data_IF_978528125708
#
_entry.id   IF_978528125708
#
_cell.length_a   1.000
_cell.length_b   1.000
_cell.length_c   1.000
_cell.angle_alpha   90.00
_cell.angle_beta   90.00
_cell.angle_gamma   90.00
#
_symmetry.space_group_name_H-M   'P 1'
#
loop_
_entity.id
_entity.type
_entity.pdbx_description
1 polymer ?
#
# COMPACT_ATOMS: atom_id res chain seq x y z
N UNK A 1 -35.13 24.22 28.83
CA UNK A 1 -33.81 23.71 28.91
C UNK A 1 -34.21 21.85 29.52
N UNK A 2 -34.01 21.10 29.29
CA UNK A 2 -34.44 19.67 29.61
C UNK A 2 -33.64 19.29 30.43
N UNK A 3 -34.01 18.47 31.75
CA UNK A 3 -33.17 18.29 32.91
C UNK A 3 -31.86 17.60 32.52
N UNK A 4 -31.98 16.65 31.51
CA UNK A 4 -30.56 15.73 30.97
C UNK A 4 -29.25 16.75 30.28
N UNK A 5 -29.74 18.01 29.56
CA UNK A 5 -29.03 18.53 29.42
C UNK A 5 -27.59 19.47 29.95
N UNK A 6 -28.51 19.39 31.41
CA UNK A 6 -27.90 20.23 32.60
C UNK A 6 -27.23 19.18 33.30
N UNK A 7 -27.63 17.82 33.67
CA UNK A 7 -26.79 16.87 34.39
C UNK A 7 -25.70 16.08 33.88
N UNK A 8 -25.34 16.64 32.75
CA UNK A 8 -24.01 16.11 31.70
C UNK A 8 -23.57 15.16 30.58
N UNK A 9 -25.20 15.33 30.16
CA UNK A 9 -25.30 13.96 29.24
C UNK A 9 -24.59 12.67 29.59
N UNK A 10 -24.85 11.91 30.35
CA UNK A 10 -23.82 10.82 30.75
C UNK A 10 -24.47 9.64 29.51
N UNK A 11 -23.64 9.26 29.02
CA UNK A 11 -23.50 8.22 27.53
C UNK A 11 -23.41 7.11 28.07
N UNK A 12 -23.51 5.54 28.26
CA UNK A 12 -22.99 4.76 28.65
C UNK A 12 -23.33 3.57 27.09
N UNK A 13 -22.11 3.29 27.10
CA UNK A 13 -21.28 2.52 25.29
C UNK A 13 -21.80 1.19 25.78
N UNK A 14 -22.44 -0.12 25.46
CA UNK A 14 -22.31 -1.19 25.71
C UNK A 14 -21.99 -2.03 24.13
N UNK A 15 -21.63 -2.77 24.51
CA UNK A 15 -20.77 -4.04 23.39
C UNK A 15 -21.63 -4.75 23.63
N UNK A 16 -22.83 -5.26 22.55
CA UNK A 16 -23.13 -6.60 23.16
C UNK A 16 -22.44 -7.65 21.94
N UNK A 17 -22.49 -9.18 22.11
CA UNK A 17 -21.52 -9.81 21.57
C UNK A 17 -22.58 -10.56 20.57
N UNK A 18 -23.55 -10.44 20.49
CA UNK A 18 -24.46 -11.18 18.98
C UNK A 18 -25.50 -10.16 18.04
N UNK A 19 -25.98 -10.34 17.49
CA UNK A 19 -27.04 -9.33 16.76
C UNK A 19 -28.60 -9.69 17.59
N UNK A 20 -28.96 -10.81 18.36
CA UNK A 20 -29.98 -11.11 18.79
C UNK A 20 -30.17 -10.93 20.85
N UNK A 21 -28.93 -10.72 21.09
CA UNK A 21 -28.77 -9.84 22.22
C UNK A 21 -28.99 -8.08 22.42
N UNK A 22 -29.05 -7.82 20.72
CA UNK A 22 -28.93 -6.51 20.60
C UNK A 22 -30.51 -6.31 20.44
N UNK A 23 -31.40 -6.99 19.80
CA UNK A 23 -32.18 -7.51 19.52
C UNK A 23 -33.16 -7.22 20.61
N UNK A 24 -32.76 -8.23 22.28
CA UNK A 24 -33.65 -8.75 22.94
C UNK A 24 -33.45 -7.38 23.91
N UNK A 25 -32.32 -6.69 23.82
CA UNK A 25 -32.18 -5.43 24.58
C UNK A 25 -33.68 -4.47 24.21
N UNK A 26 -33.43 -4.27 22.50
CA UNK A 26 -34.18 -3.21 22.17
C UNK A 26 -35.71 -3.59 22.21
N UNK A 27 -36.15 -4.79 22.87
CA UNK A 27 -37.63 -5.29 22.51
C UNK A 27 -37.83 -4.85 24.57
N UNK A 28 -36.56 -4.84 25.17
CA UNK A 28 -37.14 -4.16 26.17
C UNK A 28 -36.78 -2.55 26.80
N UNK A 29 -36.30 -2.02 25.70
CA UNK A 29 -35.58 -1.21 26.07
C UNK A 29 -37.34 -0.23 25.30
N UNK A 30 -37.99 -1.06 24.52
CA UNK A 30 -39.16 -0.57 23.93
C UNK A 30 -40.04 -0.46 25.14
N UNK A 31 -40.29 -1.77 26.02
CA UNK A 31 -41.31 -2.45 26.25
C UNK A 31 -41.41 -1.40 27.68
N UNK A 32 -39.98 -0.67 28.13
CA UNK A 32 -39.46 0.40 29.03
C UNK A 32 -40.23 1.86 28.35
N UNK A 33 -40.65 2.07 26.96
CA UNK A 33 -40.85 3.20 26.33
C UNK A 33 -40.01 4.39 26.38
N UNK A 34 -38.59 3.57 26.74
CA UNK A 34 -37.52 5.06 26.54
C UNK A 34 -37.49 5.25 24.71
N UNK A 35 -37.29 5.97 24.56
CA UNK A 35 -37.14 6.55 23.09
C UNK A 35 -35.85 6.67 22.63
N UNK A 36 -35.09 5.68 21.80
CA UNK A 36 -34.15 4.97 21.37
C UNK A 36 -33.98 5.66 19.96
N UNK A 37 -33.59 6.49 18.77
CA UNK A 37 -33.12 6.62 17.98
C UNK A 37 -31.89 6.20 17.26
N UNK A 38 -32.05 5.11 16.81
CA UNK A 38 -31.00 4.24 16.15
C UNK A 38 -30.00 4.69 15.18
N UNK A 39 -28.84 4.95 15.25
CA UNK A 39 -27.70 5.12 13.88
C UNK A 39 -27.04 4.20 13.21
N UNK A 40 -27.61 3.51 12.18
CA UNK A 40 -27.69 2.13 11.50
C UNK A 40 -26.09 2.14 11.36
N UNK A 41 -25.95 0.82 12.04
CA UNK A 41 -24.38 0.60 12.30
C UNK A 41 -23.82 -0.33 10.65
N UNK A 42 -24.60 -0.06 9.41
CA UNK A 42 -24.43 -0.64 8.45
C UNK A 42 -23.05 -0.03 7.54
N UNK A 43 -23.07 1.44 7.75
CA UNK A 43 -21.80 1.98 7.23
C UNK A 43 -20.74 1.54 8.24
N UNK A 44 -20.29 0.75 9.45
CA UNK A 44 -19.34 0.19 10.27
C UNK A 44 -19.07 -1.39 9.77
N UNK A 45 -20.39 -2.44 9.63
CA UNK A 45 -20.17 -3.17 9.43
C UNK A 45 -18.93 -3.90 8.51
N UNK A 46 -18.17 -3.28 7.49
CA UNK A 46 -16.53 -3.53 6.83
C UNK A 46 -15.70 -3.44 7.33
N UNK A 47 -15.62 -2.31 8.21
CA UNK A 47 -14.64 -2.05 9.53
C UNK A 47 -14.41 -3.31 10.55
N UNK A 48 -15.89 -3.25 11.10
CA UNK A 48 -16.05 -4.14 11.79
C UNK A 48 -15.78 -5.62 11.82
N UNK A 49 -16.56 -6.21 10.03
CA UNK A 49 -15.87 -7.36 9.67
C UNK A 49 -14.24 -7.75 9.65
N UNK A 50 -13.81 -6.31 8.87
CA UNK A 50 -11.96 -6.60 9.03
C UNK A 50 -11.25 -6.52 10.32
N UNK A 51 -12.34 -6.02 11.73
CA UNK A 51 -11.31 -5.87 13.06
C UNK A 51 -11.73 -7.26 13.46
N UNK A 52 -12.87 -7.98 13.16
CA UNK A 52 -13.06 -9.20 13.99
C UNK A 52 -12.18 -10.36 12.64
N UNK A 53 -11.80 -9.79 11.53
CA UNK A 53 -10.60 -11.05 10.94
C UNK A 53 -9.23 -10.80 11.39
N UNK A 54 -9.09 -9.66 11.59
CA UNK A 54 -7.53 -9.25 12.32
C UNK A 54 -7.31 -10.04 13.67
N UNK A 55 -8.46 -10.16 14.29
CA UNK A 55 -8.53 -10.43 15.86
C UNK A 55 -8.57 -11.97 15.64
N UNK A 56 -9.33 -12.73 14.26
CA UNK A 56 -8.86 -14.55 14.21
C UNK A 56 -7.67 -15.10 13.54
N UNK A 57 -7.81 -14.35 12.48
CA UNK A 57 -6.41 -14.87 11.70
C UNK A 57 -5.51 -13.30 10.99
N UNK A 58 -4.42 -12.42 11.92
CA UNK A 58 -3.60 -11.43 12.02
C UNK A 58 -3.45 -11.55 10.63
N UNK A 59 -2.35 -12.31 10.60
CA UNK A 59 -1.83 -12.33 9.06
C UNK A 59 -2.32 -12.81 7.84
N UNK A 60 -3.79 -13.11 7.78
CA UNK A 60 -4.32 -13.59 6.62
C UNK A 60 -4.97 -12.43 5.97
N UNK A 61 -5.44 -11.97 7.08
CA UNK A 61 -6.38 -10.27 6.99
C UNK A 61 -5.04 -9.78 6.71
N UNK A 62 -3.95 -9.08 6.72
CA UNK A 62 -3.13 -8.33 6.56
C UNK A 62 -2.20 -8.53 5.24
N UNK A 63 -1.72 -9.84 4.69
CA UNK A 63 -1.51 -10.34 3.37
C UNK A 63 -2.85 -9.99 2.29
N UNK A 64 -3.94 -10.52 2.84
CA UNK A 64 -4.81 -9.80 1.70
C UNK A 64 -5.43 -8.39 1.49
N UNK A 65 -5.64 -7.83 2.74
CA UNK A 65 -6.03 -6.44 3.27
C UNK A 65 -4.79 -5.64 2.15
N UNK A 66 -3.15 -5.97 2.36
CA UNK A 66 -2.41 -5.46 1.81
C UNK A 66 -2.37 -5.71 0.41
N UNK A 67 -2.52 -7.26 0.09
CA UNK A 67 -2.26 -7.10 -1.74
C UNK A 67 -3.64 -6.51 -2.25
N UNK A 68 -4.55 -6.41 -1.81
CA UNK A 68 -5.73 -5.64 -2.46
C UNK A 68 -5.32 -4.07 -2.32
N UNK A 69 -5.15 -3.49 -1.57
CA UNK A 69 -4.79 -2.25 -1.12
C UNK A 69 -3.47 -1.87 -2.66
N UNK A 70 -2.64 -2.61 -2.27
CA UNK A 70 -1.69 -2.73 -3.72
C UNK A 70 -2.12 -2.50 -5.25
N UNK A 71 -2.55 -3.41 -5.21
CA UNK A 71 -3.88 -3.84 -6.41
C UNK A 71 -4.53 -2.71 -7.26
N UNK A 72 -4.84 -2.17 -5.79
CA UNK A 72 -5.65 -0.72 -6.00
C UNK A 72 -5.19 0.21 -6.90
N UNK A 73 -4.07 0.07 -6.03
CA UNK A 73 -2.74 1.29 -6.14
C UNK A 73 -2.61 1.44 -7.22
N UNK A 74 -2.79 -0.12 -7.79
CA UNK A 74 -1.70 0.25 -9.49
C UNK A 74 -3.18 0.20 -10.27
N UNK A 75 -4.59 -0.34 -10.25
CA UNK A 75 -5.33 -0.25 -10.78
C UNK A 75 -5.36 1.53 -11.48
N UNK A 76 -5.50 2.37 -10.10
CA UNK A 76 -5.48 3.92 -9.66
C UNK A 76 -4.50 4.64 -11.17
N UNK A 77 -3.09 3.62 -11.06
CA UNK A 77 -2.09 4.22 -11.65
C UNK A 77 -2.27 3.99 -12.87
N UNK A 78 -2.89 2.71 -13.64
CA UNK A 78 -2.93 2.63 -14.72
C UNK A 78 -4.28 3.50 -15.53
N UNK A 79 -5.31 3.50 -14.15
CA UNK A 79 -5.96 4.75 -15.41
C UNK A 79 -5.36 5.99 -15.40
N UNK A 80 -5.16 6.46 -14.20
CA UNK A 80 -4.16 7.81 -14.36
C UNK A 80 -3.05 7.53 -15.38
N UNK A 81 -2.43 6.79 -15.84
CA UNK A 81 -2.21 7.25 -17.26
C UNK A 81 -3.03 6.78 -17.89
N UNK A 82 -3.91 6.64 -18.19
CA UNK A 82 -5.00 6.67 -19.52
C UNK A 82 -5.54 7.95 -19.65
N UNK A 83 -5.54 8.45 -18.44
CA UNK A 83 -5.95 9.50 -18.83
C UNK A 83 -5.08 10.79 -18.60
N UNK A 84 -4.12 11.33 -18.02
CA UNK A 84 -3.10 11.82 -17.98
C UNK A 84 -1.86 11.39 -19.32
N UNK A 85 -2.42 10.43 -19.55
CA UNK A 85 -1.09 10.44 -20.89
C UNK A 85 -1.26 10.89 -21.99
N UNK A 86 -0.33 11.80 -22.91
CA UNK A 86 -0.12 12.60 -23.67
C UNK A 86 -0.80 11.68 -25.12
N UNK A 87 -1.75 12.41 -25.71
CA UNK A 87 -2.57 11.94 -27.12
C UNK A 87 -1.31 11.42 -28.04
N UNK A 88 -0.48 12.30 -27.56
CA UNK A 88 0.52 12.25 -29.20
C UNK A 88 1.38 10.81 -29.68
N UNK A 89 1.44 9.51 -28.63
CA UNK A 89 2.23 8.12 -29.30
C UNK A 89 0.54 7.46 -29.11
N UNK A 90 0.66 6.71 -30.47
CA UNK A 90 -0.29 6.05 -31.02
C UNK A 90 0.03 4.56 -30.13
N UNK A 91 -0.81 4.37 -29.57
CA UNK A 91 -0.95 2.71 -28.86
C UNK A 91 -2.28 3.22 -27.71
N UNK A 92 -3.41 2.50 -28.11
CA UNK A 92 -4.68 2.26 -26.91
C UNK A 92 -3.72 1.87 -25.63
N UNK A 93 -3.55 2.66 -24.45
CA UNK A 93 -3.28 2.00 -23.16
C UNK A 93 -4.21 1.48 -22.82
N UNK A 94 -3.50 -0.14 -22.92
CA UNK A 94 -4.83 -1.42 -22.73
C UNK A 94 -4.31 -2.07 -21.13
N UNK A 95 -5.51 -1.92 -20.45
CA UNK A 95 -5.03 -2.28 -18.87
C UNK A 95 -4.41 -4.00 -18.45
N UNK A 96 -3.51 -3.21 -18.03
CA UNK A 96 -2.65 -4.62 -18.16
C UNK A 96 -2.87 -5.29 -16.62
N UNK A 97 -3.89 -6.39 -16.67
CA UNK A 97 -4.27 -7.35 -15.15
C UNK A 97 -3.10 -8.57 -15.16
N UNK A 98 -1.81 -8.08 -15.86
CA UNK A 98 -0.89 -8.81 -15.13
C UNK A 98 0.11 -8.18 -14.13
N UNK A 99 0.16 -6.75 -14.19
CA UNK A 99 0.94 -5.88 -13.29
C UNK A 99 0.20 -5.75 -12.30
N UNK A 100 -1.36 -5.67 -12.45
CA UNK A 100 -1.89 -5.46 -11.30
C UNK A 100 -1.92 -6.80 -10.63
N UNK A 101 -1.70 -8.18 -11.00
CA UNK A 101 -1.73 -9.35 -10.29
C UNK A 101 -0.80 -9.19 -9.83
N UNK A 102 1.18 -8.75 -10.02
CA UNK A 102 1.82 -8.73 -9.64
C UNK A 102 2.46 -7.94 -8.02
N UNK A 103 1.57 -7.01 -8.80
CA UNK A 103 0.62 -5.66 -7.39
C UNK A 103 -0.06 -6.53 -6.18
N UNK A 104 -0.88 -7.35 -6.19
CA UNK A 104 -1.35 -7.89 -5.47
C UNK A 104 -0.30 -8.92 -4.87
N UNK A 105 0.17 -10.14 -5.49
CA UNK A 105 1.09 -10.82 -5.40
C UNK A 105 2.05 -10.56 -4.33
N UNK A 106 2.62 -9.33 -4.22
CA UNK A 106 3.84 -8.16 -4.18
C UNK A 106 3.03 -8.02 -2.75
N UNK A 107 2.04 -7.37 -2.68
CA UNK A 107 1.09 -6.39 -1.63
C UNK A 107 0.62 -8.10 -0.45
N UNK A 108 0.54 -9.05 -1.27
CA UNK A 108 -0.18 -10.13 0.10
C UNK A 108 0.86 -11.10 0.71
N UNK A 109 2.23 -10.96 0.29
CA UNK A 109 3.34 -11.70 0.29
C UNK A 109 4.09 -10.50 1.17
N UNK A 110 4.00 -9.31 1.46
CA UNK A 110 4.63 -8.43 1.92
C UNK A 110 3.80 -8.25 3.37
N UNK A 111 2.60 -8.40 3.35
CA UNK A 111 1.55 -7.98 4.38
C UNK A 111 2.32 -8.35 5.56
N UNK A 112 2.34 -10.18 5.83
CA UNK A 112 2.97 -10.36 7.13
C UNK A 112 4.09 -9.97 7.51
N UNK A 113 5.42 -9.77 6.58
CA UNK A 113 6.51 -9.40 6.77
C UNK A 113 6.30 -7.78 7.98
N UNK A 114 5.52 -7.12 7.09
CA UNK A 114 5.04 -5.66 7.77
C UNK A 114 4.51 -5.67 9.30
N UNK A 115 3.66 -6.90 9.36
CA UNK A 115 3.04 -7.44 10.83
C UNK A 115 4.17 -7.96 11.75
N UNK A 116 4.89 -8.58 11.40
CA UNK A 116 5.79 -9.02 12.33
C UNK A 116 7.14 -8.00 12.64
N UNK A 117 7.09 -6.91 11.51
CA UNK A 117 8.22 -5.54 11.57
C UNK A 117 7.71 -4.51 12.69
N UNK A 118 6.15 -4.33 12.19
CA UNK A 118 5.54 -3.78 13.00
C UNK A 118 5.38 -4.19 14.80
N UNK A 119 5.35 -5.87 15.26
CA UNK A 119 5.14 -6.26 16.62
C UNK A 119 6.25 -6.03 16.68
N UNK A 120 7.43 -6.02 16.47
CA UNK A 120 9.18 -5.78 16.79
C UNK A 120 9.32 -4.34 17.15
N UNK A 121 8.43 -3.81 16.49
CA UNK A 121 8.52 -2.11 16.98
C UNK A 121 7.58 -1.47 18.31
N UNK A 122 6.56 -2.51 18.03
CA UNK A 122 5.93 -2.20 19.53
C UNK A 122 6.17 -2.82 20.55
N UNK A 123 7.46 -3.72 20.91
CA UNK A 123 7.87 -4.25 21.81
C UNK A 123 8.94 -3.26 22.05
N UNK A 124 10.23 -2.83 20.70
CA UNK A 124 10.95 -1.96 21.13
C UNK A 124 10.50 -0.70 21.37
N UNK A 125 9.47 -0.58 21.21
CA UNK A 125 9.43 1.11 21.16
C UNK A 125 7.64 1.15 21.94
N UNK A 126 7.02 1.02 22.84
CA UNK A 126 5.85 0.74 23.16
C UNK A 126 5.43 2.13 22.98
N UNK A 127 4.03 2.20 22.70
CA UNK A 127 3.22 3.47 22.70
C UNK A 127 2.65 4.21 23.68
N UNK A 128 2.37 3.02 24.28
CA UNK A 128 1.38 3.00 25.32
C UNK A 128 2.44 3.22 26.60
N UNK A 129 2.54 4.15 27.89
CA UNK A 129 3.55 3.52 29.10
C UNK A 129 2.24 3.08 29.48
N UNK A 130 2.16 1.33 30.33
CA UNK A 130 1.72 0.99 31.09
C UNK A 130 1.20 1.55 32.28
N UNK A 131 0.82 2.91 32.47
CA UNK A 131 0.71 3.69 33.13
C UNK A 131 -1.11 3.80 32.51
N UNK A 132 -1.82 3.66 33.92
CA UNK A 132 -3.56 3.19 33.69
C UNK A 132 -3.96 5.14 33.17
N UNK A 133 -5.08 3.69 32.03
CA UNK A 133 -6.00 5.35 31.37
C UNK A 133 -5.86 6.00 30.50
N UNK A 134 -6.63 5.94 29.19
CA UNK A 134 -6.76 6.77 28.70
C UNK A 134 -5.26 7.36 28.17
N UNK A 135 -3.94 7.47 27.75
CA UNK A 135 -2.78 7.91 27.66
C UNK A 135 -2.65 8.62 26.51
N UNK A 136 -2.35 10.20 26.71
CA UNK A 136 -1.67 10.27 25.18
C UNK A 136 -0.70 9.95 24.35
N UNK A 137 -0.84 9.28 23.04
CA UNK A 137 -0.10 8.75 22.60
C UNK A 137 1.47 9.47 22.56
N UNK A 138 2.71 8.55 22.91
CA UNK A 138 3.77 9.49 22.92
C UNK A 138 4.74 10.16 21.71
N UNK A 139 4.57 11.04 21.40
CA UNK A 139 4.92 11.43 19.98
C UNK A 139 6.62 11.08 20.14
N UNK A 140 6.85 10.97 20.77
CA UNK A 140 8.62 10.58 21.06
C UNK A 140 8.71 9.09 20.53
N UNK A 141 8.04 8.32 21.23
CA UNK A 141 7.64 6.94 20.60
C UNK A 141 7.57 6.57 19.27
N UNK A 142 6.60 7.36 18.43
CA UNK A 142 5.92 7.28 17.49
C UNK A 142 7.08 8.24 16.36
N UNK A 143 7.57 9.14 16.99
CA UNK A 143 8.93 9.61 15.90
C UNK A 143 9.95 8.62 16.06
N UNK A 144 10.49 8.12 16.82
CA UNK A 144 11.68 6.53 16.77
C UNK A 144 10.97 5.64 15.95
N UNK A 145 10.13 5.22 15.79
CA UNK A 145 9.58 4.06 15.19
C UNK A 145 9.22 4.30 13.53
N UNK A 146 8.23 5.56 13.63
CA UNK A 146 9.12 6.14 11.74
C UNK A 146 10.26 6.42 11.63
N UNK A 147 11.52 6.74 12.57
CA UNK A 147 12.28 7.00 12.18
C UNK A 147 13.23 5.79 11.82
N UNK A 148 12.90 4.44 12.62
CA UNK A 148 13.28 3.37 12.04
C UNK A 148 12.86 2.73 11.03
N UNK A 149 11.35 2.71 10.98
CA UNK A 149 10.64 2.39 9.38
C UNK A 149 11.69 3.20 7.92
N UNK A 150 11.57 4.49 8.55
CA UNK A 150 12.30 5.24 7.22
C UNK A 150 13.86 4.69 7.22
N UNK A 151 14.64 4.70 7.94
CA UNK A 151 16.17 3.96 7.63
C UNK A 151 16.38 2.45 7.49
N UNK A 152 15.57 2.03 8.04
CA UNK A 152 16.23 0.25 7.76
C UNK A 152 14.65 -0.24 6.67
N UNK A 153 13.20 -0.09 7.13
CA UNK A 153 12.47 -0.56 6.30
C UNK A 153 12.22 -0.31 5.27
N UNK A 154 12.60 1.32 4.52
CA UNK A 154 12.24 2.13 3.55
C UNK A 154 13.60 1.47 2.30
N UNK A 155 14.53 1.71 2.69
CA UNK A 155 16.08 1.23 1.99
C UNK A 155 15.52 -0.49 1.36
N UNK A 156 15.51 -1.15 2.40
CA UNK A 156 15.01 -2.84 2.53
C UNK A 156 13.93 -2.93 1.53
N UNK A 157 12.84 -2.13 2.17
CA UNK A 157 11.62 -2.48 1.20
C UNK A 157 11.72 -2.10 -0.35
N UNK A 158 12.28 -1.29 -0.45
CA UNK A 158 12.47 -0.19 -1.85
C UNK A 158 13.20 -1.49 -3.23
N UNK A 159 14.24 -2.14 -2.03
CA UNK A 159 14.88 -3.10 -2.79
C UNK A 159 14.34 -4.17 -2.86
N UNK A 160 13.57 -4.95 -2.11
CA UNK A 160 12.88 -5.73 -1.77
C UNK A 160 11.79 -5.77 -3.42
N UNK A 161 11.12 -4.65 -3.11
CA UNK A 161 9.92 -4.34 -4.38
C UNK A 161 10.75 -4.47 -6.04
N UNK A 162 11.96 -3.60 -5.93
CA UNK A 162 12.40 -3.53 -7.37
C UNK A 162 12.78 -5.37 -7.65
N UNK A 163 13.31 -5.72 -7.10
CA UNK A 163 13.91 -7.51 -7.39
C UNK A 163 12.68 -7.93 -7.17
N UNK A 164 11.61 -8.20 -6.51
CA UNK A 164 10.34 -9.30 -7.00
C UNK A 164 9.59 -8.50 -8.35
N UNK A 165 9.78 -7.45 -8.11
CA UNK A 165 8.85 -6.94 -9.46
C UNK A 165 10.10 -7.38 -10.72
N UNK A 166 11.21 -7.51 -10.88
CA UNK A 166 11.75 -7.77 -11.67
C UNK A 166 12.21 -9.04 -12.03
N UNK A 167 12.10 -9.89 -10.77
CA UNK A 167 11.42 -11.30 -11.01
C UNK A 167 9.98 -11.47 -11.83
N UNK A 168 9.14 -11.18 -11.20
CA UNK A 168 7.58 -11.52 -11.68
C UNK A 168 7.69 -11.18 -13.09
N UNK A 169 8.47 -10.05 -13.69
CA UNK A 169 8.26 -9.55 -15.33
C UNK A 169 9.00 -10.27 -15.86
N UNK A 170 10.16 -11.13 -15.16
CA UNK A 170 11.15 -11.95 -16.00
C UNK A 170 12.12 -11.41 -16.72
N UNK A 171 12.44 -10.39 -15.65
CA UNK A 171 13.81 -10.11 -15.96
C UNK A 171 15.24 -10.73 -16.18
N UNK A 172 16.17 -10.69 -17.03
CA UNK A 172 17.17 -11.03 -17.02
C UNK A 172 18.07 -10.29 -15.46
N UNK A 173 19.12 -11.48 -14.70
CA UNK A 173 19.58 -10.70 -13.39
C UNK A 173 20.35 -9.44 -13.73
N UNK A 174 20.92 -9.47 -15.14
CA UNK A 174 21.76 -7.84 -15.33
C UNK A 174 20.61 -6.76 -15.29
N UNK A 175 19.49 -7.15 -15.88
CA UNK A 175 18.26 -6.04 -16.27
C UNK A 175 17.79 -5.79 -14.91
N UNK A 176 18.25 -6.75 -14.00
CA UNK A 176 17.57 -6.38 -12.46
C UNK A 176 18.76 -5.70 -12.01
N UNK A 177 19.77 -6.04 -12.03
CA UNK A 177 21.04 -5.14 -11.60
C UNK A 177 21.17 -3.59 -11.59
N UNK A 178 20.74 -3.67 -13.17
CA UNK A 178 20.05 -2.34 -14.09
C UNK A 178 19.24 -1.48 -13.31
N UNK A 179 18.30 -1.94 -13.16
CA UNK A 179 16.88 -1.60 -12.75
C UNK A 179 17.29 -1.11 -11.45
N UNK A 180 17.75 -1.73 -10.37
CA UNK A 180 18.43 -0.99 -9.03
C UNK A 180 18.94 -0.44 -9.10
N UNK A 181 20.30 -0.11 -10.43
CA UNK A 181 20.95 1.29 -10.62
C UNK A 181 20.27 2.59 -10.70
N UNK A 182 19.10 1.92 -11.79
CA UNK A 182 18.78 3.60 -12.24
C UNK A 182 17.56 3.81 -11.51
N UNK A 183 16.68 3.21 -10.47
CA UNK A 183 15.98 3.33 -10.19
C UNK A 183 15.68 3.18 -8.47
N UNK A 184 16.45 2.83 -7.76
CA UNK A 184 16.48 2.50 -6.72
C UNK A 184 16.80 3.78 -6.13
N UNK A 185 18.22 4.24 -6.19
CA UNK A 185 18.14 6.08 -5.30
C UNK A 185 17.03 6.83 -5.71
N UNK A 186 16.76 6.85 -7.20
CA UNK A 186 15.52 8.39 -7.11
C UNK A 186 14.18 7.78 -6.31
N UNK A 187 14.02 6.66 -5.83
CA UNK A 187 12.63 5.83 -5.32
C UNK A 187 13.01 6.24 -3.91
N UNK A 188 14.31 6.00 -3.02
CA UNK A 188 14.60 5.96 -2.31
C UNK A 188 15.00 7.67 -1.45
N UNK A 189 15.01 8.41 -2.35
CA UNK A 189 15.20 10.05 -2.18
C UNK A 189 14.26 10.50 -2.48
N UNK A 190 13.13 10.27 -3.20
CA UNK A 190 11.67 10.62 -3.30
C UNK A 190 10.47 10.13 -2.13
N UNK A 191 11.49 8.42 -1.47
CA UNK A 191 10.34 8.57 0.22
C UNK A 191 11.01 9.43 0.89
N UNK A 192 12.27 9.47 1.31
CA UNK A 192 12.66 10.55 2.38
C UNK A 192 12.86 12.07 2.25
N UNK A 193 12.12 12.47 1.22
CA UNK A 193 11.62 13.43 0.75
C UNK A 193 9.85 13.80 0.98
N UNK A 194 9.50 12.83 1.03
CA UNK A 194 8.04 12.73 0.59
C UNK A 194 7.06 12.25 2.19
N UNK A 195 7.72 11.10 2.89
CA UNK A 195 7.75 10.62 4.30
C UNK A 195 7.55 11.85 5.29
N UNK A 196 8.57 12.10 5.79
CA UNK A 196 9.20 13.52 6.21
C UNK A 196 8.42 14.54 6.60
N UNK A 197 7.83 14.87 5.31
CA UNK A 197 7.08 15.92 5.06
C UNK A 197 5.28 15.51 5.26
N UNK A 198 4.87 14.25 5.01
CA UNK A 198 3.84 13.53 4.98
C UNK A 198 3.60 13.24 7.18
N UNK A 199 4.80 12.82 7.68
CA UNK A 199 4.53 12.52 8.90
C UNK A 199 4.84 13.51 9.70
N UNK A 200 5.32 14.85 9.35
CA UNK A 200 5.14 16.40 9.81
C UNK A 200 3.53 16.63 9.84
N UNK A 201 2.96 16.69 8.45
CA UNK A 201 1.70 17.14 8.27
C UNK A 201 0.89 16.21 9.43
N UNK A 202 1.02 14.62 9.06
CA UNK A 202 0.25 13.75 9.84
C UNK A 202 0.24 14.41 11.65
N UNK A 203 1.50 14.78 12.13
CA UNK A 203 1.45 14.84 13.65
C UNK A 203 1.07 16.55 13.65
N UNK A 204 0.93 17.30 13.12
CA UNK A 204 0.88 18.88 13.40
C UNK A 204 -0.34 19.09 12.86
N UNK A 205 -0.88 18.65 12.13
CA UNK A 205 -2.43 18.52 11.66
C UNK A 205 -3.51 17.36 11.71
N UNK A 206 -3.03 16.15 11.86
CA UNK A 206 -4.78 15.62 12.08
C UNK A 206 -4.61 15.16 12.96
N UNK A 207 -6.23 15.34 13.67
CA UNK A 207 -6.23 14.97 15.17
C UNK A 207 -6.24 13.08 15.27
N UNK A 208 -6.17 12.39 16.53
CA UNK A 208 -5.71 11.28 16.76
C UNK A 208 -6.64 10.35 15.55
N UNK A 209 -7.57 10.24 15.81
CA UNK A 209 -8.63 9.37 14.69
C UNK A 209 -8.68 8.99 13.40
N UNK A 210 -7.62 10.61 12.79
CA UNK A 210 -7.73 10.42 11.38
C UNK A 210 -6.31 10.41 10.57
N UNK A 211 -5.44 10.39 11.65
CA UNK A 211 -3.76 10.05 11.45
C UNK A 211 -3.92 8.61 10.30
N UNK A 212 -4.34 7.66 10.78
CA UNK A 212 -4.15 6.35 10.18
C UNK A 212 -4.93 5.93 8.56
N UNK A 213 -6.28 6.57 8.94
CA UNK A 213 -7.07 7.06 7.14
C UNK A 213 -5.90 7.98 6.45
N UNK A 214 -5.33 8.87 6.86
CA UNK A 214 -4.31 10.09 5.73
C UNK A 214 -2.80 9.04 5.30
N UNK A 215 -2.66 8.74 6.56
CA UNK A 215 -1.13 7.56 6.57
C UNK A 215 -1.30 6.70 4.87
N UNK A 216 -2.72 5.92 4.99
CA UNK A 216 -3.09 4.69 3.93
C UNK A 216 -3.57 5.87 2.58
N UNK A 217 -3.77 6.70 2.81
CA UNK A 217 -4.16 7.50 1.52
C UNK A 217 -2.59 8.46 1.16
N UNK A 218 -1.84 8.74 1.75
CA UNK A 218 -0.69 8.47 1.30
C UNK A 218 0.16 7.14 0.78
N UNK A 219 -0.33 6.50 1.10
CA UNK A 219 0.29 5.06 1.07
C UNK A 219 -0.09 4.79 -0.20
N UNK A 220 -1.70 5.22 -0.64
CA UNK A 220 -1.81 4.84 -2.18
C UNK A 220 -0.98 5.34 -2.93
N UNK A 221 -0.92 6.88 -3.08
CA UNK A 221 -0.13 7.53 -3.94
C UNK A 221 1.23 7.35 -3.94
N UNK A 222 2.24 6.74 -2.75
CA UNK A 222 3.05 5.94 -2.69
C UNK A 222 3.75 5.05 -3.50
N UNK A 223 1.89 3.87 -3.61
CA UNK A 223 2.43 2.41 -4.52
C UNK A 223 2.29 3.19 -6.34
N UNK A 224 1.33 4.30 -6.30
CA UNK A 224 0.69 4.84 -7.38
C UNK A 224 2.03 5.64 -8.29
N UNK A 225 3.27 5.92 -7.57
CA UNK A 225 4.60 6.99 -8.05
C UNK A 225 5.47 5.27 -8.18
N UNK A 226 5.32 4.31 -6.75
CA UNK A 226 6.18 3.21 -7.64
C UNK A 226 5.79 2.34 -8.70
N UNK A 227 4.85 2.15 -8.85
CA UNK A 227 3.82 1.59 -10.49
C UNK A 227 4.57 2.52 -11.38
N UNK A 228 4.19 3.85 -11.40
CA UNK A 228 4.52 4.49 -12.46
C UNK A 228 5.81 4.49 -13.23
N UNK A 229 7.16 4.55 -11.77
CA UNK A 229 8.56 4.43 -11.77
C UNK A 229 8.94 3.27 -12.37
N UNK A 230 8.59 2.13 -12.23
CA UNK A 230 8.62 0.51 -12.49
C UNK A 230 8.25 0.49 -13.82
N UNK A 231 7.35 0.72 -14.21
CA UNK A 231 6.62 0.82 -15.60
C UNK A 231 7.39 1.61 -16.56
N UNK A 232 8.02 2.96 -16.53
CA UNK A 232 8.44 3.68 -17.23
C UNK A 232 10.16 2.72 -17.44
N UNK A 233 10.81 2.60 -16.63
CA UNK A 233 11.86 1.53 -16.41
C UNK A 233 11.59 0.60 -17.16
N UNK A 234 10.66 -0.22 -17.42
CA UNK A 234 10.47 -1.05 -18.36
C UNK A 234 10.45 -1.06 -19.40
N UNK A 235 9.39 -0.21 -19.99
CA UNK A 235 9.02 -0.27 -21.28
C UNK A 235 10.60 0.70 -21.91
N UNK A 236 11.68 1.37 -21.13
CA UNK A 236 12.72 1.76 -21.38
C UNK A 236 13.26 0.39 -21.75
N UNK A 237 13.42 -0.71 -21.29
CA UNK A 237 14.64 -1.92 -20.79
C UNK A 237 14.12 -2.77 -22.20
N UNK A 238 12.26 -2.59 -22.75
CA UNK A 238 12.08 -3.41 -24.22
C UNK A 238 12.30 -2.48 -25.16
N UNK A 239 12.29 -1.11 -25.02
CA UNK A 239 13.15 -0.83 -25.95
C UNK A 239 14.50 -1.12 -26.47
N UNK A 240 15.44 -0.98 -25.26
CA UNK A 240 16.96 -1.01 -25.72
C UNK A 240 16.75 -2.68 -25.99
N UNK A 241 16.10 -3.84 -25.21
CA UNK A 241 16.07 -5.40 -25.76
C UNK A 241 15.75 -5.33 -27.00
N UNK A 242 14.65 -4.17 -28.01
CA UNK A 242 14.45 -4.35 -29.13
C UNK A 242 15.04 -4.24 -29.74
N UNK A 243 16.04 -2.95 -29.85
CA UNK A 243 16.76 -2.21 -30.51
C UNK A 243 18.06 -3.02 -30.49
N UNK A 244 18.29 -3.56 -29.53
CA UNK A 244 19.94 -4.86 -29.79
C UNK A 244 19.36 -5.95 -30.24
N UNK A 245 18.40 -6.56 -30.47
CA UNK A 245 17.36 -7.36 -31.07
C UNK A 245 17.66 -7.27 -32.56
N UNK A 246 17.34 -5.61 -32.71
CA UNK A 246 17.55 -5.74 -34.22
C UNK A 246 18.79 -5.48 -35.15
N UNK A 247 19.89 -4.78 -34.20
CA UNK A 247 21.04 -4.69 -34.40
C UNK A 247 21.59 -5.86 -34.83
N UNK A 248 21.28 -7.15 -34.47
CA UNK A 248 22.40 -8.32 -34.16
C UNK A 248 21.48 -9.09 -35.35
N UNK A 249 20.28 -8.67 -35.36
CA UNK A 249 19.38 -9.68 -36.41
C UNK A 249 19.89 -8.76 -38.05
N UNK A 250 20.12 -7.59 -38.25
CA UNK A 250 20.72 -6.92 -38.84
C UNK A 250 22.28 -7.60 -39.26
N UNK A 251 23.49 -7.14 -38.25
CA UNK A 251 24.28 -7.89 -38.44
C UNK A 251 24.72 -9.37 -38.97
N UNK A 252 23.62 -10.55 -38.60
CA UNK A 252 23.34 -11.64 -38.89
C UNK A 252 22.97 -11.84 -40.50
N UNK A 253 22.21 -10.67 -41.03
CA UNK A 253 21.97 -10.87 -42.30
C UNK A 253 23.16 -10.38 -43.43
N UNK A 254 23.90 -8.96 -42.71
CA UNK A 254 24.80 -8.82 -43.64
C UNK A 254 26.26 -9.59 -43.30
N UNK A 255 26.65 -10.62 -42.55
CA UNK A 255 27.13 -11.36 -42.71
C UNK A 255 27.24 -13.36 -43.41
N UNK A 256 25.57 -13.66 -43.91
CA UNK A 256 25.24 -13.97 -44.73
C UNK A 256 25.30 -13.40 -45.38
N UNK A 257 24.72 -12.54 -46.19
CA UNK A 257 25.07 -12.15 -47.42
C UNK A 257 26.43 -12.04 -48.03
N UNK A 258 27.32 -11.65 -47.03
CA UNK A 258 28.91 -11.56 -47.16
C UNK A 258 29.43 -12.88 -47.55
N UNK A 259 29.24 -13.96 -46.77
CA UNK A 259 29.38 -15.23 -47.39
C UNK A 259 28.61 -15.90 -48.42
N UNK A 260 27.96 -15.64 -48.54
CA UNK A 260 27.12 -15.83 -50.47
C UNK A 260 27.87 -15.26 -51.49
N UNK A 261 28.67 -13.92 -51.64
CA UNK A 261 29.11 -13.43 -52.31
C UNK A 261 30.99 -14.35 -52.36
N UNK A 262 31.33 -14.62 -51.39
CA UNK A 262 32.53 -15.37 -51.46
C UNK A 262 32.55 -16.44 -52.21
N UNK A 263 33.02 -16.52 -53.58
CA UNK A 263 33.12 -17.66 -54.62
C UNK A 263 33.93 -18.54 -54.10
N UNK A 264 33.28 -20.14 -53.72
CA UNK A 264 33.90 -21.01 -53.06
C UNK A 264 35.08 -21.74 -54.03
N UNK A 265 36.17 -22.07 -54.22
CA UNK A 265 37.58 -22.15 -54.97
C UNK A 265 37.13 -23.70 -55.25
#
# INVERSE_FOLDING_TARGET
MRHWERTGQAKIALKAKSEDELLELEAIAKSLNLSGTHKSLRARAPCLALVQSFETHPYRTLAVTNGSLNALGDIVAQASQSILGDKAIEEPHRYDLARTARFFCFGFALGPFIGKWNSFLERRFPLRAVAGGAGKVSTRALSKRVAMDQLVMAPAGIAVFIGSMGIMEGRSPAQIQQKVGDIYLPALTANWKVWPIAQLINFRYMPLAYRVPFQSTCGVFWTLYLSILNAKEDEKQDHATEARRATLAHEKVMRLTLDSKIPHP
#
